data_IF_284976183426
#
_entry.id   IF_284976183426
#
_cell.length_a   1.000
_cell.length_b   1.000
_cell.length_c   1.000
_cell.angle_alpha   90.00
_cell.angle_beta   90.00
_cell.angle_gamma   90.00
#
_symmetry.space_group_name_H-M   'P 1'
#
loop_
_entity.id
_entity.type
_entity.pdbx_description
1 polymer ?
#
# COMPACT_ATOMS: atom_id res chain seq x y z
N UNK A 1 -15.75 11.84 19.96
CA UNK A 1 -15.39 10.49 19.48
C UNK A 1 -16.66 9.96 20.70
N UNK A 2 -17.13 9.34 19.38
CA UNK A 2 -17.76 7.80 19.98
C UNK A 2 -17.10 6.99 20.82
N UNK A 3 -17.65 6.91 22.33
CA UNK A 3 -17.09 5.49 22.99
C UNK A 3 -17.95 4.61 23.06
N UNK A 4 -19.28 4.52 22.22
CA UNK A 4 -20.59 3.41 22.32
C UNK A 4 -20.64 2.49 21.13
N UNK A 5 -19.54 3.24 20.26
CA UNK A 5 -20.02 2.41 18.70
C UNK A 5 -18.73 2.87 17.60
N UNK A 6 -18.02 1.91 16.98
CA UNK A 6 -17.15 2.15 15.81
C UNK A 6 -18.11 2.64 14.67
N UNK A 7 -16.74 3.72 14.24
CA UNK A 7 -17.61 4.72 13.06
C UNK A 7 -17.81 3.85 12.32
N UNK A 8 -19.21 4.49 11.12
CA UNK A 8 -19.84 3.25 9.98
C UNK A 8 -18.43 3.60 9.08
N UNK A 9 -18.33 2.44 8.24
CA UNK A 9 -17.35 2.40 6.95
C UNK A 9 -17.98 3.22 5.93
N UNK A 10 -17.69 3.67 5.33
CA UNK A 10 -18.31 4.80 4.08
C UNK A 10 -17.94 3.61 2.85
N UNK A 11 -18.94 3.51 2.04
CA UNK A 11 -18.87 3.18 0.80
C UNK A 11 -17.73 3.57 -0.33
N UNK A 12 -17.13 3.03 -0.69
CA UNK A 12 -16.00 3.65 -1.81
C UNK A 12 -16.91 3.63 -2.92
N UNK A 13 -16.85 4.65 -3.83
CA UNK A 13 -17.51 4.18 -5.29
C UNK A 13 -16.29 3.17 -6.18
N UNK A 14 -15.93 2.35 -7.02
CA UNK A 14 -15.25 1.63 -7.79
C UNK A 14 -14.67 2.88 -8.86
N UNK A 15 -13.64 2.62 -9.35
CA UNK A 15 -13.26 3.23 -10.80
C UNK A 15 -14.18 3.40 -11.68
N UNK A 16 -14.08 4.49 -12.22
CA UNK A 16 -15.13 4.67 -13.58
C UNK A 16 -14.64 4.27 -14.78
N UNK A 17 -13.35 4.15 -14.95
CA UNK A 17 -12.48 3.60 -16.40
C UNK A 17 -12.69 2.17 -16.21
N UNK A 18 -12.50 1.60 -15.15
CA UNK A 18 -12.06 -0.30 -15.07
C UNK A 18 -13.06 -0.68 -14.15
N UNK A 19 -13.96 0.23 -13.51
CA UNK A 19 -14.96 -0.70 -13.03
C UNK A 19 -14.34 -1.70 -11.36
N UNK A 20 -13.01 -1.04 -10.74
CA UNK A 20 -12.29 -1.59 -9.99
C UNK A 20 -12.44 -1.14 -8.36
N UNK A 21 -12.81 -1.72 -7.72
CA UNK A 21 -12.87 -1.06 -5.97
C UNK A 21 -11.19 -0.56 -5.62
N UNK A 22 -10.38 -1.42 -5.75
CA UNK A 22 -8.67 -1.72 -5.28
C UNK A 22 -8.57 -0.08 -5.49
N UNK A 23 -8.77 -0.09 -7.21
CA UNK A 23 -7.88 1.02 -7.83
C UNK A 23 -8.53 2.33 -7.64
N UNK A 24 -9.85 2.13 -7.25
CA UNK A 24 -10.59 3.48 -6.46
C UNK A 24 -10.28 4.13 -5.03
N UNK A 25 -10.19 2.68 -4.28
CA UNK A 25 -9.74 3.11 -3.12
C UNK A 25 -7.62 3.62 -3.60
N UNK A 26 -6.99 3.22 -4.19
CA UNK A 26 -5.98 3.95 -4.29
C UNK A 26 -5.73 5.16 -4.83
N UNK A 27 -6.56 5.37 -5.77
CA UNK A 27 -7.05 7.36 -6.61
C UNK A 27 -7.44 7.76 -5.08
N UNK A 28 -8.51 7.42 -4.36
CA UNK A 28 -8.15 7.84 -3.48
C UNK A 28 -7.17 8.31 -1.73
N UNK A 29 -6.67 7.62 -2.34
CA UNK A 29 -5.43 7.27 -0.73
C UNK A 29 -4.28 8.55 -1.60
N UNK A 30 -4.10 8.20 -2.91
CA UNK A 30 -3.43 9.45 -4.11
C UNK A 30 -3.79 10.66 -4.09
N UNK A 31 -4.71 11.29 -3.87
CA UNK A 31 -5.49 12.44 -3.77
C UNK A 31 -4.57 13.55 -3.04
N UNK A 32 -4.00 14.81 -3.23
CA UNK A 32 -3.61 15.58 -2.30
C UNK A 32 -4.82 17.05 -2.65
N UNK A 33 -4.98 17.64 -1.75
CA UNK A 33 -5.83 18.69 -1.47
C UNK A 33 -7.27 18.53 -1.74
N UNK A 34 -7.80 17.34 -2.10
CA UNK A 34 -9.07 17.14 -2.93
C UNK A 34 -8.79 17.26 -4.31
N UNK A 35 -8.04 17.62 -4.80
CA UNK A 35 -7.70 17.52 -6.03
C UNK A 35 -8.24 16.03 -6.84
N UNK A 36 -8.95 15.17 -6.84
CA UNK A 36 -9.57 13.67 -7.30
C UNK A 36 -8.88 13.35 -9.12
N UNK A 37 -9.72 14.98 -9.69
CA UNK A 37 -9.70 14.83 -11.58
C UNK A 37 -7.79 14.58 -11.28
N UNK A 38 -6.86 15.16 -11.02
CA UNK A 38 -5.51 14.93 -11.06
C UNK A 38 -4.85 13.85 -10.86
N UNK A 39 -5.43 13.07 -9.74
CA UNK A 39 -5.05 11.57 -9.21
C UNK A 39 -5.62 10.93 -9.88
N UNK A 40 -6.70 11.08 -10.76
CA UNK A 40 -7.50 9.98 -11.53
C UNK A 40 -6.51 10.17 -13.17
N UNK A 41 -5.77 11.55 -13.44
CA UNK A 41 -5.39 11.54 -14.38
C UNK A 41 -3.56 11.27 -13.96
N UNK A 42 -3.19 10.68 -13.13
CA UNK A 42 -2.21 10.11 -12.75
C UNK A 42 -2.19 8.42 -12.84
N UNK A 43 -3.05 8.50 -12.08
CA UNK A 43 -3.07 6.85 -12.45
C UNK A 43 -3.42 6.39 -13.50
N UNK A 44 -4.30 7.00 -14.54
CA UNK A 44 -4.78 6.51 -15.95
C UNK A 44 -3.75 6.55 -16.78
N UNK A 45 -3.00 7.91 -16.84
CA UNK A 45 -1.33 7.57 -17.50
C UNK A 45 -0.37 6.66 -16.93
N UNK A 46 -0.58 6.15 -15.48
CA UNK A 46 0.83 5.50 -14.78
C UNK A 46 0.22 4.04 -16.08
N UNK A 47 -0.77 3.93 -15.49
CA UNK A 47 -1.09 2.47 -16.25
C UNK A 47 -1.01 2.88 -17.68
N UNK A 48 -1.51 3.30 -18.61
CA UNK A 48 -1.29 3.57 -19.88
C UNK A 48 0.22 3.51 -20.37
N UNK A 49 1.38 3.87 -19.23
CA UNK A 49 2.68 3.83 -19.27
C UNK A 49 3.14 2.64 -19.05
N UNK A 50 2.25 1.64 -18.23
CA UNK A 50 2.49 0.26 -17.88
C UNK A 50 2.15 -0.53 -19.25
N UNK A 51 0.76 -0.32 -20.04
CA UNK A 51 0.56 -0.76 -21.13
C UNK A 51 1.38 -0.30 -22.29
N UNK A 52 2.21 0.39 -22.47
CA UNK A 52 2.88 1.04 -23.34
C UNK A 52 4.46 0.25 -23.34
N UNK A 53 4.77 -0.06 -22.28
CA UNK A 53 6.40 -0.89 -22.05
C UNK A 53 6.02 -2.16 -21.88
N UNK A 54 4.48 -2.62 -21.32
CA UNK A 54 4.78 -4.05 -21.14
C UNK A 54 4.16 -4.98 -22.29
N UNK A 55 3.00 -4.12 -22.95
CA UNK A 55 2.18 -4.46 -23.34
C UNK A 55 1.45 -5.76 -23.25
N UNK A 56 1.18 -5.55 -21.96
CA UNK A 56 0.17 -6.42 -21.41
C UNK A 56 -1.16 -5.35 -20.39
N UNK A 57 -2.00 -6.45 -19.80
CA UNK A 57 -2.94 -6.15 -18.71
C UNK A 57 -2.27 -5.24 -17.81
N UNK A 58 -2.08 -3.56 -18.00
CA UNK A 58 -1.92 -2.80 -16.69
C UNK A 58 -2.82 -2.92 -15.58
N UNK A 59 -3.80 -3.47 -15.69
CA UNK A 59 -4.83 -3.72 -14.37
C UNK A 59 -4.45 -4.83 -13.52
N UNK A 60 -3.84 -5.79 -14.06
CA UNK A 60 -3.13 -6.88 -13.67
C UNK A 60 -2.08 -6.66 -13.03
N UNK A 61 -1.24 -6.00 -13.81
CA UNK A 61 -0.02 -5.63 -13.68
C UNK A 61 -0.22 -5.20 -12.04
N UNK A 62 -1.46 -3.84 -11.96
CA UNK A 62 -1.05 -2.69 -10.79
C UNK A 62 -1.20 -4.25 -9.23
N UNK A 63 -2.42 -4.98 -9.44
CA UNK A 63 -2.89 -6.36 -8.57
C UNK A 63 -1.92 -6.59 -8.35
N UNK A 64 -0.72 -7.09 -9.08
CA UNK A 64 0.37 -8.02 -8.91
C UNK A 64 1.09 -6.89 -7.75
N UNK A 65 1.50 -5.77 -8.23
CA UNK A 65 2.17 -4.87 -7.52
C UNK A 65 1.78 -5.21 -5.81
N UNK A 66 0.19 -4.82 -5.62
CA UNK A 66 -0.08 -4.52 -4.98
C UNK A 66 0.03 -6.21 -3.86
N UNK A 67 -0.01 -6.68 -4.72
CA UNK A 67 0.27 -8.28 -3.41
C UNK A 67 1.35 -8.67 -3.39
N UNK A 68 2.36 -8.15 -4.23
CA UNK A 68 3.65 -8.14 -4.15
C UNK A 68 4.57 -7.73 -2.72
N UNK A 69 3.41 -6.39 -2.61
CA UNK A 69 3.58 -5.36 -1.49
C UNK A 69 2.72 -5.79 -0.14
N UNK A 70 2.03 -6.27 -0.17
CA UNK A 70 1.27 -7.00 0.87
C UNK A 70 2.12 -7.24 1.88
N UNK A 71 1.79 -6.40 3.68
CA UNK A 71 2.68 -7.04 4.20
C UNK A 71 1.82 -8.50 5.04
N UNK A 72 2.25 -9.65 5.57
CA UNK A 72 1.51 -10.14 6.43
C UNK A 72 1.73 -10.38 7.67
N UNK A 73 2.55 -9.88 8.38
CA UNK A 73 2.95 -9.06 9.82
C UNK A 73 3.29 -7.77 9.80
N UNK A 74 2.94 -7.56 11.00
CA UNK A 74 3.28 -6.09 11.32
C UNK A 74 3.91 -5.89 12.48
N UNK A 75 5.00 -5.36 13.26
CA UNK A 75 5.26 -4.63 14.39
C UNK A 75 4.45 -3.87 15.39
N UNK A 76 3.87 -4.26 16.85
CA UNK A 76 3.26 -3.30 17.41
C UNK A 76 4.15 -2.80 18.44
N UNK A 77 3.89 -2.23 19.28
CA UNK A 77 4.60 -1.45 20.47
C UNK A 77 3.65 -2.14 21.77
N UNK A 78 4.20 -3.10 22.87
CA UNK A 78 3.27 -3.59 23.94
C UNK A 78 4.09 -3.10 25.27
N UNK A 79 3.24 -2.68 26.15
CA UNK A 79 3.79 -2.01 27.47
C UNK A 79 3.39 -3.05 28.21
N UNK A 80 4.70 -3.58 28.80
CA UNK A 80 4.51 -4.84 30.25
C UNK A 80 5.44 -4.75 31.09
N UNK A 81 4.78 -4.74 32.54
CA UNK A 81 5.73 -4.75 33.26
C UNK A 81 6.81 -3.08 33.37
N UNK A 82 6.33 -2.29 32.58
CA UNK A 82 6.90 -0.69 32.56
C UNK A 82 7.83 -1.00 31.43
N UNK A 83 8.22 -1.86 30.43
CA UNK A 83 8.76 -1.89 29.67
C UNK A 83 8.12 -2.06 28.47
N UNK A 84 8.92 -1.31 27.61
CA UNK A 84 7.93 -1.19 25.56
C UNK A 84 8.45 -2.49 24.83
N UNK A 85 7.87 -3.45 24.36
CA UNK A 85 7.87 -4.25 24.12
C UNK A 85 7.83 -4.46 22.47
N UNK A 86 8.47 -4.83 21.33
CA UNK A 86 7.72 -5.04 19.97
C UNK A 86 7.40 -6.30 19.39
N UNK A 87 6.17 -6.22 19.54
CA UNK A 87 5.18 -7.65 19.26
C UNK A 87 5.06 -7.59 17.82
N UNK A 88 5.61 -8.91 16.76
CA UNK A 88 4.71 -9.31 15.86
C UNK A 88 3.32 -9.84 15.81
N UNK A 89 2.64 -8.65 14.80
CA UNK A 89 1.51 -9.52 14.86
C UNK A 89 0.77 -9.77 13.50
N UNK A 90 0.03 -10.45 13.10
CA UNK A 90 -0.11 -10.63 11.96
C UNK A 90 -1.78 -9.61 11.38
N UNK A 91 -1.30 -8.98 10.19
CA UNK A 91 -2.01 -8.19 10.09
C UNK A 91 -3.29 -8.80 8.97
N UNK A 92 -4.44 -7.89 8.91
CA UNK A 92 -5.64 -7.98 8.70
C UNK A 92 -5.60 -8.06 7.29
N UNK A 93 -6.33 -8.54 6.10
CA UNK A 93 -6.67 -8.42 5.19
C UNK A 93 -6.60 -6.46 4.62
N UNK A 94 -7.37 -6.64 4.96
CA UNK A 94 -8.28 -5.30 4.86
C UNK A 94 -6.82 -3.35 5.33
N UNK A 95 -5.84 -4.15 6.32
CA UNK A 95 -5.28 -3.45 6.86
C UNK A 95 -3.63 -3.63 6.17
N UNK A 96 -2.99 -4.87 5.54
CA UNK A 96 -2.33 -5.47 4.39
C UNK A 96 -2.77 -4.66 3.39
N UNK A 97 -3.78 -4.53 2.91
CA UNK A 97 -4.43 -3.73 1.36
C UNK A 97 -3.80 -2.15 1.80
N UNK A 98 -4.16 -1.19 2.75
CA UNK A 98 -4.02 -0.13 3.09
C UNK A 98 -2.55 0.24 3.21
N UNK A 99 -2.03 -0.60 3.88
CA UNK A 99 -0.35 -0.48 4.42
C UNK A 99 0.86 -0.49 2.56
N UNK A 100 0.08 -1.41 2.00
CA UNK A 100 0.36 -1.68 0.68
C UNK A 100 0.34 -0.49 -0.18
N UNK A 101 -0.95 0.32 -0.66
CA UNK A 101 -1.11 1.14 -1.21
C UNK A 101 -0.81 2.36 -0.33
N UNK A 102 -0.20 2.82 0.75
CA UNK A 102 0.24 3.78 1.40
C UNK A 102 1.89 3.78 1.10
N UNK A 103 2.52 2.61 0.93
CA UNK A 103 3.63 2.19 0.55
C UNK A 103 4.23 2.07 -0.85
N UNK A 104 3.32 2.35 -1.85
CA UNK A 104 3.40 2.33 -3.29
C UNK A 104 3.77 3.57 -3.00
N UNK A 105 2.94 4.62 -2.89
CA UNK A 105 2.54 5.74 -2.91
C UNK A 105 3.63 6.61 -2.56
N UNK A 106 3.77 6.50 -1.62
CA UNK A 106 5.04 6.93 -0.61
C UNK A 106 6.45 6.67 -1.09
N UNK A 107 6.98 6.01 -1.68
CA UNK A 107 7.93 5.56 -2.40
C UNK A 107 8.14 5.75 -4.00
N UNK A 108 7.12 5.97 -4.72
CA UNK A 108 6.65 6.78 -5.95
C UNK A 108 6.81 8.18 -5.58
N UNK A 109 6.37 9.06 -4.52
CA UNK A 109 6.63 10.28 -4.38
C UNK A 109 8.28 10.38 -3.85
N UNK A 110 8.95 9.56 -3.50
CA UNK A 110 10.40 9.54 -3.17
C UNK A 110 11.32 9.21 -4.49
N UNK A 111 10.54 8.86 -5.24
CA UNK A 111 11.83 8.71 -6.71
C UNK A 111 12.05 9.86 -7.19
N UNK A 112 13.25 9.86 -8.08
CA UNK A 112 13.81 10.94 -9.00
C UNK A 112 13.17 11.09 -10.78
N UNK A 113 12.48 10.44 -11.10
CA UNK A 113 11.36 11.02 -12.17
C UNK A 113 10.86 11.83 -11.67
N UNK A 114 10.84 12.50 -13.04
CA UNK A 114 10.04 14.20 -13.45
C UNK A 114 8.51 14.15 -13.69
N UNK A 115 8.52 13.48 -13.60
CA UNK A 115 6.57 13.46 -13.55
C UNK A 115 5.74 12.07 -12.27
N UNK A 116 4.94 12.17 -11.43
CA UNK A 116 4.19 11.39 -10.91
C UNK A 116 3.81 10.67 -11.30
N UNK A 117 3.34 10.63 -12.50
CA UNK A 117 2.92 9.11 -13.45
C UNK A 117 3.98 8.31 -13.66
N UNK A 118 5.27 9.05 -14.31
CA UNK A 118 6.45 8.81 -14.71
C UNK A 118 6.99 7.21 -13.17
N UNK A 119 6.61 8.29 -12.06
CA UNK A 119 7.15 7.78 -10.50
C UNK A 119 6.39 6.46 -10.44
N UNK A 120 5.19 6.85 -10.57
CA UNK A 120 3.96 5.87 -10.14
C UNK A 120 3.99 4.24 -11.02
N UNK A 121 4.40 5.04 -12.38
CA UNK A 121 4.50 3.60 -13.29
C UNK A 121 5.82 3.08 -12.78
N UNK A 122 6.72 3.03 -12.28
CA UNK A 122 8.50 3.04 -12.51
C UNK A 122 8.22 2.15 -10.79
N UNK A 123 7.64 2.45 -10.04
CA UNK A 123 7.18 2.11 -8.64
C UNK A 123 6.86 0.85 -9.37
N UNK A 124 4.90 0.43 -9.57
CA UNK A 124 4.65 -0.35 -10.02
C UNK A 124 5.02 -1.52 -10.61
N UNK A 125 5.91 -1.25 -11.73
CA UNK A 125 6.69 -2.03 -12.50
C UNK A 125 7.56 -2.50 -11.69
N UNK A 126 8.91 -2.06 -11.06
CA UNK A 126 9.70 -2.33 -10.11
C UNK A 126 9.28 -3.67 -8.72
N UNK A 127 8.13 -2.92 -8.44
CA UNK A 127 7.28 -3.96 -7.57
C UNK A 127 6.64 -5.17 -8.03
N UNK A 128 6.03 -5.45 -8.89
CA UNK A 128 5.93 -6.97 -9.67
C UNK A 128 7.22 -7.68 -9.97
N UNK A 129 8.73 -7.09 -10.17
CA UNK A 129 9.66 -7.86 -10.15
C UNK A 129 10.35 -7.97 -8.89
N UNK A 130 9.52 -8.00 -7.84
CA UNK A 130 10.07 -7.79 -6.50
C UNK A 130 11.62 -6.33 -6.19
N UNK A 131 11.25 -5.72 -6.55
CA UNK A 131 12.20 -4.12 -6.80
C UNK A 131 11.68 -2.81 -6.30
N UNK A 132 12.38 -1.95 -5.85
CA UNK A 132 11.43 -1.07 -5.47
C UNK A 132 11.70 -0.72 -3.75
N UNK A 133 11.23 0.50 -3.71
CA UNK A 133 11.35 0.74 -2.47
C UNK A 133 10.56 0.30 -1.19
N UNK A 134 9.24 0.22 -1.79
CA UNK A 134 7.90 0.15 -1.37
C UNK A 134 7.93 -1.90 -0.97
N UNK A 135 8.74 -2.28 -2.08
CA UNK A 135 9.20 -4.08 -1.62
C UNK A 135 9.93 -4.28 -0.08
N UNK A 136 11.35 -2.99 -0.43
CA UNK A 136 12.14 -3.20 0.43
C UNK A 136 11.20 -2.75 1.82
N UNK A 137 10.22 -1.56 2.02
CA UNK A 137 9.96 -1.51 2.95
C UNK A 137 8.92 -2.50 3.88
N UNK A 138 8.31 -3.57 2.99
CA UNK A 138 7.89 -4.78 3.10
C UNK A 138 8.90 -5.90 4.18
N UNK A 139 9.82 -6.11 3.52
CA UNK A 139 11.27 -6.89 3.65
C UNK A 139 11.94 -6.21 5.07
N UNK A 140 12.41 -4.81 4.92
CA UNK A 140 11.91 -4.18 6.67
C UNK A 140 11.28 -4.62 7.62
N UNK A 141 9.92 -4.39 7.22
CA UNK A 141 8.77 -4.84 8.28
C UNK A 141 8.53 -6.20 8.53
N UNK A 142 8.63 -7.44 7.71
CA UNK A 142 9.01 -9.08 8.07
C UNK A 142 10.05 -9.05 9.10
N UNK A 143 11.40 -8.65 8.36
CA UNK A 143 12.55 -9.06 9.31
C UNK A 143 12.37 -8.30 10.72
N UNK A 144 12.07 -7.49 11.10
CA UNK A 144 11.56 -6.71 11.99
C UNK A 144 10.55 -7.55 13.11
N UNK A 145 9.62 -7.86 12.42
CA UNK A 145 8.97 -9.23 12.84
C UNK A 145 9.63 -10.40 13.08
N UNK A 146 10.31 -10.88 12.35
CA UNK A 146 11.24 -12.15 12.81
C UNK A 146 12.36 -12.09 13.98
N UNK A 147 12.69 -10.74 13.84
CA UNK A 147 14.18 -10.30 14.94
C UNK A 147 12.78 -10.34 16.45
N UNK A 148 11.95 -9.75 16.28
CA UNK A 148 11.26 -10.46 17.67
C UNK A 148 10.33 -11.09 17.53
N UNK A 149 10.55 -12.67 17.68
CA UNK A 149 9.66 -13.60 17.02
C UNK A 149 10.07 -13.64 18.57
N UNK A 150 10.71 -13.93 19.72
CA UNK A 150 10.40 -13.93 20.96
C UNK A 150 9.09 -13.87 21.67
N UNK A 151 9.11 -12.59 21.12
CA UNK A 151 8.07 -11.87 22.19
C UNK A 151 6.79 -12.05 21.40
N UNK A 152 6.42 -12.77 20.58
CA UNK A 152 5.31 -13.16 20.07
C UNK A 152 4.34 -13.85 21.09
N UNK A 153 4.41 -14.53 22.47
CA UNK A 153 3.23 -14.70 23.14
C UNK A 153 2.92 -13.65 24.17
N UNK A 154 3.17 -12.40 23.50
CA UNK A 154 2.69 -11.01 24.43
C UNK A 154 1.64 -10.70 23.77
N UNK A 155 1.25 -11.57 22.50
CA UNK A 155 0.29 -11.06 21.41
C UNK A 155 -0.97 -10.69 22.81
N UNK A 156 -1.67 -10.13 22.66
CA UNK A 156 -2.93 -10.17 23.13
C UNK A 156 -4.58 -10.34 22.30
#
# INVERSE_FOLDING_TARGET
MSRRRAAEKRTINPDPKFGDLVLGKFTNSLLYAGKKSIAETIVYGALDQITSKTGGDSLRTFHDALNTVKPDVEVKSRRVGGATYQVPVEVRSSRSQALAIRWIIEAARNRSEKTMVERLAGELMDAVNNRGTAVKKREDTHRMAEANKAFSHYRW
#
